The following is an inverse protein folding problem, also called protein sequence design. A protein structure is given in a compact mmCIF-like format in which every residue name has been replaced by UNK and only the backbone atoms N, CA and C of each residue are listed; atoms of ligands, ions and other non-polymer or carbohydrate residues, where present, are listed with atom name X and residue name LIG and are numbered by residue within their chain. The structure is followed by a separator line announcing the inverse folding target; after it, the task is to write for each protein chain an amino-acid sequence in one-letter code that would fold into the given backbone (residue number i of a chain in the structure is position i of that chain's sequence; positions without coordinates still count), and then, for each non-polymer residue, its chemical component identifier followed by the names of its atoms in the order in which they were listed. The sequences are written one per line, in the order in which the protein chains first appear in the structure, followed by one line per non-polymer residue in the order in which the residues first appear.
data_IF_982245917324
#
_entry.id   IF_982245917324
#
_cell.length_a   1.000
_cell.length_b   1.000
_cell.length_c   1.000
_cell.angle_alpha   90.00
_cell.angle_beta   90.00
_cell.angle_gamma   90.00
#
_symmetry.space_group_name_H-M   'P 1'
#
loop_
_entity.id
_entity.type
_entity.pdbx_description
1 polymer ?
#
# COMPACT_ATOMS: atom_id res chain seq x y z
N UNK A 1 46.66 -33.86 -6.61
CA UNK A 1 46.31 -32.52 -7.17
C UNK A 1 44.57 -33.04 -6.43
N UNK A 2 44.10 -32.34 -5.45
CA UNK A 2 42.59 -32.64 -5.28
C UNK A 2 41.93 -31.01 -5.27
N UNK A 3 41.28 -30.75 -6.92
CA UNK A 3 40.42 -29.37 -6.76
C UNK A 3 38.99 -29.75 -6.15
N UNK A 4 39.29 -28.58 -5.01
CA UNK A 4 38.09 -28.61 -4.59
C UNK A 4 36.58 -27.97 -4.75
N UNK A 5 35.70 -27.89 -4.71
CA UNK A 5 34.42 -27.73 -5.25
C UNK A 5 34.34 -26.20 -5.14
N UNK A 6 34.02 -25.32 -6.67
CA UNK A 6 33.47 -24.27 -6.13
C UNK A 6 32.20 -23.57 -5.95
N UNK A 7 32.01 -23.19 -4.66
CA UNK A 7 30.50 -22.81 -4.64
C UNK A 7 30.31 -21.77 -5.02
N UNK A 8 29.59 -21.72 -6.66
CA UNK A 8 28.85 -20.72 -6.87
C UNK A 8 27.57 -20.79 -5.78
N UNK A 9 28.05 -19.21 -5.25
CA UNK A 9 26.76 -18.41 -4.88
C UNK A 9 25.74 -17.71 -6.03
N UNK A 10 24.91 -18.45 -6.05
CA UNK A 10 23.19 -18.16 -6.93
C UNK A 10 23.13 -16.93 -6.35
N UNK A 11 23.58 -15.90 -6.36
CA UNK A 11 22.36 -15.02 -6.15
C UNK A 11 21.48 -14.77 -7.12
N UNK A 12 20.35 -15.17 -6.60
CA UNK A 12 19.12 -15.12 -7.37
C UNK A 12 19.11 -13.36 -8.36
N UNK A 13 19.57 -13.35 -9.14
CA UNK A 13 19.16 -12.09 -10.04
C UNK A 13 17.65 -11.99 -10.60
N UNK A 14 16.64 -11.67 -9.98
CA UNK A 14 15.25 -11.15 -9.99
C UNK A 14 15.60 -9.85 -11.07
N UNK A 15 14.85 -9.65 -11.84
CA UNK A 15 14.57 -8.36 -12.51
C UNK A 15 15.28 -7.33 -11.71
N UNK A 16 16.05 -6.45 -12.04
CA UNK A 16 16.24 -5.46 -11.09
C UNK A 16 14.68 -4.49 -10.69
N UNK A 17 13.77 -4.81 -9.83
CA UNK A 17 12.97 -4.06 -9.36
C UNK A 17 13.67 -2.34 -9.69
N UNK A 18 13.25 -1.50 -10.48
CA UNK A 18 13.74 0.09 -10.72
C UNK A 18 13.31 0.65 -9.48
N UNK A 19 14.25 0.93 -8.24
CA UNK A 19 13.70 1.69 -7.28
C UNK A 19 13.85 3.17 -7.57
N UNK A 20 13.24 3.71 -6.24
CA UNK A 20 12.66 4.63 -6.40
C UNK A 20 13.45 5.47 -5.10
N UNK A 21 13.91 6.54 -5.28
CA UNK A 21 14.08 7.30 -3.82
C UNK A 21 13.73 8.97 -3.52
N UNK A 22 13.36 8.98 -2.84
CA UNK A 22 12.66 10.45 -2.24
C UNK A 22 13.72 11.81 -2.33
N UNK A 23 14.91 11.05 -2.46
CA UNK A 23 16.32 11.49 -2.26
C UNK A 23 16.05 12.83 -4.14
N UNK A 24 16.01 12.19 -4.97
CA UNK A 24 15.99 12.21 -6.05
C UNK A 24 14.53 13.56 -6.35
N UNK A 25 13.83 13.17 -6.31
CA UNK A 25 12.70 14.04 -6.00
C UNK A 25 12.08 15.38 -5.09
N UNK A 26 13.49 15.75 -4.46
CA UNK A 26 13.33 17.23 -3.09
C UNK A 26 12.73 16.86 -2.21
N UNK A 27 12.62 15.47 -1.70
CA UNK A 27 11.51 15.04 -0.55
C UNK A 27 12.48 15.49 0.57
N UNK A 28 13.55 15.63 0.74
CA UNK A 28 14.89 16.55 2.25
C UNK A 28 13.89 17.62 2.35
N UNK A 29 12.87 18.61 1.42
CA UNK A 29 12.42 20.00 1.79
C UNK A 29 10.77 19.17 2.24
N UNK A 30 10.39 18.35 2.75
CA UNK A 30 9.26 17.33 3.20
C UNK A 30 9.74 17.19 4.89
N UNK A 31 10.89 17.18 5.25
CA UNK A 31 11.64 17.17 6.69
C UNK A 31 11.69 18.28 7.26
N UNK A 32 11.19 18.39 8.70
CA UNK A 32 11.69 19.65 9.66
C UNK A 32 13.20 19.44 9.38
N UNK A 33 13.46 21.32 9.82
CA UNK A 33 15.15 21.56 9.90
C UNK A 33 16.00 20.58 11.29
N UNK A 34 14.26 20.32 12.14
CA UNK A 34 15.15 19.58 13.42
C UNK A 34 15.54 17.95 13.28
N UNK A 35 14.85 17.31 12.14
CA UNK A 35 15.26 15.98 11.99
C UNK A 35 16.69 15.85 11.72
N UNK A 36 16.77 14.27 12.92
CA UNK A 36 18.33 13.93 12.60
C UNK A 36 18.54 13.35 11.21
N UNK A 37 19.78 13.56 11.51
CA UNK A 37 20.29 12.40 10.37
C UNK A 37 20.19 10.80 10.20
N UNK A 38 19.96 10.25 11.32
CA UNK A 38 19.53 9.20 11.03
C UNK A 38 18.35 8.72 10.82
N UNK A 39 17.36 9.45 11.21
CA UNK A 39 15.71 9.74 10.35
C UNK A 39 16.08 10.13 9.04
N UNK A 40 16.62 11.42 8.44
CA UNK A 40 16.71 11.49 6.87
C UNK A 40 17.23 10.89 6.43
N UNK A 41 18.49 10.21 6.80
CA UNK A 41 19.24 9.05 5.80
C UNK A 41 17.91 8.00 5.90
N UNK A 42 17.34 7.58 6.49
CA UNK A 42 16.75 6.29 6.60
C UNK A 42 15.04 6.94 5.60
N UNK A 43 14.55 7.99 5.35
CA UNK A 43 13.73 8.54 4.70
C UNK A 43 14.34 8.79 3.31
N UNK A 44 15.35 9.05 3.40
CA UNK A 44 15.77 9.46 1.43
C UNK A 44 16.62 7.67 1.33
N UNK A 45 16.51 6.13 2.11
CA UNK A 45 16.91 5.48 1.64
C UNK A 45 15.73 4.98 0.01
N UNK A 46 16.68 4.22 -0.37
CA UNK A 46 15.62 4.04 -1.72
C UNK A 46 14.46 2.54 -1.53
N UNK A 47 13.61 2.52 -2.33
CA UNK A 47 12.58 1.56 -2.23
C UNK A 47 12.75 0.76 -3.32
N UNK A 48 12.67 -0.62 -3.38
CA UNK A 48 12.91 -1.32 -3.57
C UNK A 48 11.64 -1.80 -4.70
N UNK A 49 11.05 -0.91 -5.16
CA UNK A 49 9.41 -0.67 -5.89
C UNK A 49 9.35 0.18 -7.30
N UNK A 50 8.57 0.15 -8.24
CA UNK A 50 8.84 0.61 -9.27
C UNK A 50 8.62 2.32 -9.17
N UNK A 51 8.82 3.01 -9.52
CA UNK A 51 8.84 4.75 -9.85
C UNK A 51 7.32 5.01 -9.88
N UNK A 52 6.39 4.33 -10.61
CA UNK A 52 4.84 4.24 -11.06
C UNK A 52 4.46 4.92 -9.12
N UNK A 53 4.68 3.67 -8.50
CA UNK A 53 4.15 4.46 -6.65
C UNK A 53 4.37 5.17 -5.88
N UNK A 54 5.42 6.36 -6.84
CA UNK A 54 6.20 7.91 -6.39
C UNK A 54 4.98 8.45 -7.02
N UNK A 55 4.79 8.50 -8.61
CA UNK A 55 3.85 8.49 -9.16
C UNK A 55 2.70 9.04 -8.41
N UNK A 56 1.74 7.62 -8.20
CA UNK A 56 0.52 7.24 -7.91
C UNK A 56 0.24 8.14 -6.80
N UNK A 57 1.09 8.54 -6.00
CA UNK A 57 1.37 8.85 -4.51
C UNK A 57 1.24 11.05 -4.57
N UNK A 58 2.26 10.86 -6.00
CA UNK A 58 2.52 12.14 -6.33
C UNK A 58 0.82 13.08 -6.99
N UNK A 59 0.18 12.10 -7.41
CA UNK A 59 -1.10 13.03 -7.89
C UNK A 59 -0.01 12.69 -9.95
N UNK A 60 0.86 12.18 -9.97
CA UNK A 60 1.42 11.86 -11.64
C UNK A 60 0.34 11.15 -12.14
N UNK A 61 0.16 11.83 -13.60
CA UNK A 61 -0.77 11.40 -14.83
C UNK A 61 0.15 10.15 -15.15
N UNK A 62 -0.63 8.77 -15.22
CA UNK A 62 -0.22 7.65 -16.11
C UNK A 62 0.47 8.32 -16.97
N UNK A 63 2.18 8.20 -17.18
CA UNK A 63 2.75 8.05 -18.53
C UNK A 63 3.11 7.18 -19.37
N UNK A 64 3.27 7.17 -20.13
CA UNK A 64 2.29 5.72 -21.03
C UNK A 64 3.63 4.98 -21.09
N UNK A 65 3.45 3.53 -20.69
CA UNK A 65 4.27 2.45 -20.60
C UNK A 65 3.70 1.32 -21.62
N UNK A 66 5.12 0.40 -22.16
CA UNK A 66 4.59 -1.03 -23.20
C UNK A 66 3.46 -1.94 -21.91
N UNK A 67 4.12 -2.28 -21.12
CA UNK A 67 3.43 -3.00 -19.81
C UNK A 67 2.59 -1.85 -18.76
N UNK A 68 1.73 -2.62 -18.11
CA UNK A 68 0.26 -1.85 -17.26
C UNK A 68 1.49 -1.57 -16.28
N UNK A 69 1.68 -0.06 -16.11
CA UNK A 69 2.36 0.79 -14.36
C UNK A 69 2.13 -0.24 -13.52
N UNK A 70 0.63 -0.68 -13.14
CA UNK A 70 0.42 -1.53 -12.05
C UNK A 70 0.43 -3.14 -11.91
N UNK A 71 0.80 -3.44 -13.00
CA UNK A 71 1.44 -4.80 -12.81
C UNK A 71 2.84 -4.89 -12.30
N UNK A 72 3.66 -4.15 -13.02
CA UNK A 72 4.98 -4.37 -12.18
C UNK A 72 5.44 -3.51 -10.79
N UNK A 73 4.10 -2.70 -10.08
CA UNK A 73 4.29 -2.02 -9.12
C UNK A 73 3.81 -2.89 -7.96
N UNK A 74 2.39 -4.08 -8.21
CA UNK A 74 1.71 -4.65 -7.66
C UNK A 74 2.54 -6.00 -7.21
N UNK A 75 3.51 -6.22 -6.79
CA UNK A 75 4.28 -7.39 -6.11
C UNK A 75 4.13 -7.76 -4.81
N UNK A 76 4.30 -8.61 -4.47
CA UNK A 76 4.67 -9.14 -3.37
C UNK A 76 6.42 -8.46 -2.73
N UNK A 77 7.33 -8.42 -3.98
CA UNK A 77 8.77 -7.66 -3.72
C UNK A 77 8.36 -5.96 -3.06
N UNK A 78 7.92 -5.50 -3.44
CA UNK A 78 7.55 -4.18 -3.86
C UNK A 78 6.74 -3.87 -2.33
N UNK A 79 5.27 -4.85 -2.03
CA UNK A 79 5.26 -4.73 -0.89
C UNK A 79 6.15 -5.22 0.29
N UNK A 80 6.70 -5.87 0.11
CA UNK A 80 8.24 -6.13 0.96
C UNK A 80 8.74 -5.52 1.59
N UNK A 81 9.28 -4.49 0.18
CA UNK A 81 10.45 -3.26 0.29
C UNK A 81 9.68 -2.56 1.19
N UNK A 82 8.44 -1.83 0.82
CA UNK A 82 8.12 -0.64 1.41
C UNK A 82 7.45 -1.28 3.00
N UNK A 83 7.35 -2.10 3.55
CA UNK A 83 6.87 -2.46 4.90
C UNK A 83 8.44 -2.42 5.27
N UNK A 84 8.98 -3.12 5.17
CA UNK A 84 10.67 -2.62 5.09
C UNK A 84 11.16 -1.59 5.18
N UNK A 85 10.95 -0.51 4.22
CA UNK A 85 11.30 1.06 4.11
C UNK A 85 10.21 2.10 5.45
N UNK A 86 8.84 0.96 5.27
CA UNK A 86 8.85 2.16 6.62
C UNK A 86 9.01 1.71 7.89
N UNK A 87 9.71 0.76 8.30
CA UNK A 87 10.22 0.13 9.54
C UNK A 87 11.32 0.26 9.63
N UNK A 88 12.36 0.65 8.77
CA UNK A 88 13.56 1.59 9.09
C UNK A 88 13.30 2.55 9.20
N UNK A 89 12.49 3.18 8.55
CA UNK A 89 12.23 5.21 9.09
C UNK A 89 11.38 5.00 10.07
N UNK A 90 10.45 4.27 10.96
CA UNK A 90 10.16 4.39 12.46
C UNK A 90 11.43 4.16 13.53
N UNK A 91 11.74 3.06 13.09
CA UNK A 91 13.21 2.47 14.13
C UNK A 91 14.38 3.83 13.97
N UNK A 92 14.76 4.78 13.08
CA UNK A 92 15.36 5.74 12.33
C UNK A 92 15.14 7.35 13.12
N UNK A 93 13.48 7.58 13.27
CA UNK A 93 13.09 8.34 13.54
C UNK A 93 12.41 8.70 15.21
N UNK A 94 13.63 8.18 15.70
CA UNK A 94 13.03 8.38 17.51
C UNK A 94 12.89 9.01 18.31
N UNK A 95 13.57 10.58 17.60
CA UNK A 95 13.89 11.63 18.04
C UNK A 95 12.35 12.64 18.23
N UNK A 96 12.37 13.66 18.88
CA UNK A 96 11.37 14.78 19.42
C UNK A 96 11.17 15.38 18.28
N UNK A 97 11.93 15.57 17.76
CA UNK A 97 12.58 16.82 16.17
C UNK A 97 12.17 15.96 15.19
N UNK A 98 12.01 14.42 15.01
CA UNK A 98 12.46 14.16 13.54
C UNK A 98 10.21 14.38 13.35
N UNK A 99 10.66 14.97 12.43
CA UNK A 99 9.74 15.66 11.77
C UNK A 99 8.83 15.70 10.47
N UNK A 100 7.99 15.45 9.65
CA UNK A 100 7.31 15.86 8.70
C UNK A 100 6.75 17.06 8.56
N UNK A 101 7.33 17.87 7.66
CA UNK A 101 6.81 19.10 6.95
C UNK A 101 5.48 19.45 6.12
N UNK A 102 3.98 19.42 6.69
CA UNK A 102 3.35 19.98 6.02
C UNK A 102 2.87 21.36 5.40
N UNK A 103 2.73 21.04 3.98
CA UNK A 103 2.76 22.53 3.11
C UNK A 103 1.57 23.25 4.00
N UNK A 104 0.15 23.13 4.19
CA UNK A 104 -0.87 23.60 3.95
C UNK A 104 -0.83 23.73 6.19
N UNK A 105 0.42 24.25 7.16
CA UNK A 105 0.43 24.36 8.19
C UNK A 105 -0.45 24.94 9.14
N UNK A 106 -1.44 24.76 9.44
CA UNK A 106 -2.33 25.86 10.00
C UNK A 106 -1.43 25.99 11.52
N UNK A 107 -1.57 27.23 11.89
CA UNK A 107 -1.17 27.85 13.59
C UNK A 107 -1.34 27.01 14.48
N UNK A 108 -0.86 26.34 15.24
CA UNK A 108 -1.02 25.04 16.52
C UNK A 108 -1.36 23.54 15.38
N UNK A 109 -1.45 23.38 14.38
CA UNK A 109 -1.09 21.82 14.32
C UNK A 109 0.31 21.44 14.19
N UNK A 110 0.39 20.22 15.16
CA UNK A 110 1.38 19.51 15.11
C UNK A 110 1.98 19.05 13.57
N UNK A 111 3.55 19.00 13.20
CA UNK A 111 3.75 18.57 11.98
C UNK A 111 3.76 16.87 12.81
N UNK A 112 2.98 15.79 11.51
CA UNK A 112 3.41 14.80 12.06
C UNK A 112 4.97 14.26 12.46
N UNK A 113 5.03 12.70 12.68
CA UNK A 113 5.98 12.15 12.44
C UNK A 113 6.72 11.53 10.78
N UNK A 114 8.01 11.07 11.00
CA UNK A 114 8.39 11.30 9.95
C UNK A 114 7.68 9.68 8.37
N UNK A 115 7.69 8.94 9.64
CA UNK A 115 6.99 7.42 9.29
C UNK A 115 5.82 8.06 8.35
N UNK A 116 4.83 8.67 8.27
CA UNK A 116 3.87 8.90 7.80
C UNK A 116 3.77 9.15 6.35
N UNK A 117 4.84 9.37 5.85
CA UNK A 117 5.29 9.90 4.29
C UNK A 117 4.86 8.27 3.52
N UNK A 118 5.93 7.27 4.68
CA UNK A 118 5.97 5.89 3.83
C UNK A 118 4.53 5.26 4.44
N UNK A 119 3.19 5.75 5.43
CA UNK A 119 2.59 4.89 5.30
C UNK A 119 1.25 5.71 4.44
N UNK A 120 1.35 6.88 3.36
CA UNK A 120 1.19 7.31 2.34
C UNK A 120 1.26 5.96 1.81
N UNK A 121 2.72 5.70 1.26
CA UNK A 121 2.75 5.03 0.10
C UNK A 121 1.92 3.53 0.45
N UNK A 122 2.00 3.01 1.55
CA UNK A 122 1.01 1.53 1.96
C UNK A 122 -0.14 1.89 1.74
N UNK A 123 -0.81 2.84 1.91
CA UNK A 123 -2.40 3.48 1.43
C UNK A 123 -2.16 3.00 -0.12
N UNK A 124 -1.69 4.17 -0.88
CA UNK A 124 -1.97 3.98 -2.52
C UNK A 124 -1.29 2.88 -2.37
N UNK A 125 -0.35 2.20 -2.32
CA UNK A 125 -0.01 0.57 -2.81
C UNK A 125 -1.55 -0.35 -2.96
N UNK A 126 -1.94 -0.29 -1.16
CA UNK A 126 -3.47 -1.25 -0.69
C UNK A 126 -4.39 -0.53 -1.94
N UNK A 127 -4.56 0.28 -2.05
CA UNK A 127 -5.61 1.04 -3.02
C UNK A 127 -5.86 0.88 -4.35
N UNK A 128 -4.34 1.35 -4.83
CA UNK A 128 -3.88 1.49 -5.94
C UNK A 128 -3.93 -0.43 -6.86
N UNK A 129 -3.25 -1.25 -6.10
CA UNK A 129 -3.65 -2.53 -5.86
C UNK A 129 -4.50 -3.39 -6.21
N UNK A 130 -5.47 -2.73 -5.87
CA UNK A 130 -7.18 -3.03 -5.31
C UNK A 130 -7.06 -4.13 -6.85
N UNK A 131 -8.01 -5.25 -7.02
CA UNK A 131 -8.84 -5.61 -8.23
C UNK A 131 -10.30 -6.32 -7.99
N UNK A 132 -10.61 -6.25 -9.18
CA UNK A 132 -12.48 -6.31 -9.30
C UNK A 132 -12.12 -7.83 -10.60
N UNK A 133 -11.94 -8.99 -9.54
CA UNK A 133 -11.55 -10.19 -10.06
C UNK A 133 -13.30 -10.38 -11.08
N UNK A 134 -14.01 -9.88 -10.50
CA UNK A 134 -15.48 -10.06 -11.60
C UNK A 134 -15.09 -9.47 -12.93
N UNK A 135 -14.40 -8.29 -13.28
CA UNK A 135 -14.02 -7.37 -14.18
C UNK A 135 -13.15 -8.00 -15.50
N UNK A 136 -12.73 -9.28 -14.97
CA UNK A 136 -11.59 -10.17 -15.93
C UNK A 136 -12.62 -10.85 -16.96
N UNK A 137 -12.81 -10.46 -18.05
CA UNK A 137 -13.44 -10.70 -19.13
C UNK A 137 -13.04 -11.40 -20.36
N UNK A 138 -12.67 -12.74 -20.98
CA UNK A 138 -11.66 -12.92 -21.77
C UNK A 138 -11.73 -11.86 -23.17
N UNK A 139 -13.13 -11.10 -23.32
CA UNK A 139 -13.08 -9.88 -24.32
C UNK A 139 -12.98 -8.90 -23.76
N UNK A 140 -12.59 -8.40 -22.98
CA UNK A 140 -12.72 -6.85 -22.50
C UNK A 140 -11.26 -6.65 -22.26
N UNK A 141 -10.90 -5.14 -22.12
CA UNK A 141 -9.71 -4.95 -21.76
C UNK A 141 -9.18 -4.95 -20.37
N UNK A 142 -8.41 -6.15 -19.62
CA UNK A 142 -7.35 -6.73 -18.39
C UNK A 142 -7.09 -5.33 -17.88
N UNK A 143 -6.81 -4.03 -18.30
CA UNK A 143 -6.84 -2.78 -18.04
C UNK A 143 -7.58 -2.64 -17.43
N UNK A 144 -9.19 -3.15 -17.06
CA UNK A 144 -10.69 -2.99 -16.04
C UNK A 144 -10.12 -3.27 -14.83
N UNK A 145 -9.34 -4.25 -14.50
CA UNK A 145 -9.09 -5.22 -13.90
C UNK A 145 -9.30 -4.47 -12.37
N UNK A 146 -8.03 -3.83 -12.48
CA UNK A 146 -7.31 -2.86 -11.30
C UNK A 146 -8.66 -1.43 -11.07
N UNK A 147 -9.13 -1.59 -9.81
CA UNK A 147 -9.93 -0.43 -8.91
C UNK A 147 -9.71 1.05 -9.29
N UNK A 148 -8.25 1.24 -9.02
CA UNK A 148 -7.76 2.72 -9.29
C UNK A 148 -7.66 3.00 -10.96
N UNK A 149 -7.59 1.45 -11.83
CA UNK A 149 -7.99 2.50 -13.21
C UNK A 149 -9.27 2.80 -13.32
N UNK A 150 -10.47 2.15 -13.39
CA UNK A 150 -11.82 2.27 -13.00
C UNK A 150 -12.73 3.46 -12.71
N UNK A 151 -11.41 3.60 -11.37
CA UNK A 151 -12.37 4.42 -10.33
C UNK A 151 -11.07 5.73 -9.66
N UNK A 152 -9.50 6.13 -10.40
CA UNK A 152 -8.80 6.40 -9.88
C UNK A 152 -9.31 8.05 -9.83
N UNK A 153 -7.90 9.07 -9.52
CA UNK A 153 -7.75 10.35 -9.08
C UNK A 153 -8.63 10.75 -11.05
N UNK A 154 -9.66 11.72 -10.32
CA UNK A 154 -10.56 12.26 -11.20
C UNK A 154 -12.14 12.24 -11.15
N UNK A 155 -12.26 11.11 -10.72
CA UNK A 155 -13.74 10.22 -10.59
C UNK A 155 -14.37 10.59 -9.58
N UNK A 156 -15.66 11.21 -9.78
CA UNK A 156 -16.18 12.05 -8.27
C UNK A 156 -17.06 10.88 -7.46
N UNK A 157 -17.03 9.11 -8.23
CA UNK A 157 -17.37 8.56 -7.82
C UNK A 157 -17.18 7.26 -6.94
N UNK A 158 -15.91 7.04 -6.71
CA UNK A 158 -15.02 6.53 -5.92
C UNK A 158 -15.60 6.83 -4.34
N UNK A 159 -15.78 7.82 -4.08
CA UNK A 159 -16.28 8.37 -2.97
C UNK A 159 -17.30 8.67 -2.17
N UNK A 160 -18.13 7.05 -2.68
CA UNK A 160 -19.56 7.52 -1.99
C UNK A 160 -19.33 6.75 -0.46
N UNK A 161 -19.95 7.25 0.63
CA UNK A 161 -19.87 6.46 1.63
C UNK A 161 -21.45 5.33 1.49
N UNK A 162 -22.25 5.39 0.53
CA UNK A 162 -23.15 4.64 0.92
C UNK A 162 -23.50 3.63 -0.84
N UNK A 163 -22.42 3.04 -0.93
CA UNK A 163 -22.15 1.79 -1.68
C UNK A 163 -23.16 0.63 -1.57
N UNK A 164 -23.64 0.56 -2.73
CA UNK A 164 -24.21 -1.40 -2.97
C UNK A 164 -23.20 -1.75 -2.44
N UNK A 165 -23.13 -3.50 -1.17
CA UNK A 165 -22.17 -4.11 -1.31
C UNK A 165 -22.16 -5.45 -2.33
N UNK A 166 -22.44 -4.93 -3.46
CA UNK A 166 -21.93 -5.74 -4.96
C UNK A 166 -20.54 -4.48 -5.24
N UNK A 167 -20.27 -3.73 -4.81
CA UNK A 167 -19.12 -2.63 -5.48
C UNK A 167 -18.09 -2.93 -5.05
N UNK A 168 -17.23 -4.25 -5.41
CA UNK A 168 -16.02 -4.28 -5.10
C UNK A 168 -15.15 -3.22 -4.83
N UNK A 169 -15.13 -1.87 -5.79
CA UNK A 169 -13.96 -1.26 -5.53
C UNK A 169 -14.15 -0.31 -4.32
N UNK A 170 -15.67 0.35 -4.84
CA UNK A 170 -15.67 1.23 -3.19
C UNK A 170 -15.57 0.27 -1.62
N UNK A 171 -15.72 -1.16 -1.78
CA UNK A 171 -15.48 -1.99 -0.47
C UNK A 171 -13.59 -2.02 -0.50
N UNK A 172 -12.83 -2.37 -1.26
CA UNK A 172 -11.31 -2.31 -1.16
C UNK A 172 -10.78 -0.94 -0.66
N UNK A 173 -11.32 0.17 -1.40
CA UNK A 173 -11.19 1.54 -1.21
C UNK A 173 -11.34 2.07 0.51
N UNK A 174 -12.40 1.91 0.79
CA UNK A 174 -12.90 2.24 2.20
C UNK A 174 -11.93 1.13 3.50
N UNK A 175 -11.59 -0.45 2.67
CA UNK A 175 -10.93 -1.17 3.73
C UNK A 175 -9.30 -0.62 3.61
N UNK A 176 -9.32 -0.01 2.52
CA UNK A 176 -7.68 0.43 2.45
C UNK A 176 -7.56 1.87 3.29
N UNK A 177 -8.15 2.94 3.29
CA UNK A 177 -8.61 3.82 4.02
C UNK A 177 -8.57 3.64 6.05
N UNK A 178 -9.34 2.67 6.31
CA UNK A 178 -9.35 2.24 7.29
C UNK A 178 -8.31 1.96 8.08
N UNK A 179 -7.54 0.50 7.37
CA UNK A 179 -6.25 -0.19 7.61
C UNK A 179 -5.06 0.50 7.40
N UNK A 180 -4.77 1.49 6.56
CA UNK A 180 -3.56 2.98 6.52
C UNK A 180 -3.83 3.97 6.95
N UNK A 181 -2.97 4.02 7.86
CA UNK A 181 -2.91 5.30 8.63
C UNK A 181 -3.04 6.48 7.77
N UNK A 182 -2.12 6.05 6.55
CA UNK A 182 -1.89 6.99 6.00
C UNK A 182 -2.19 7.57 4.76
N UNK A 183 -3.86 7.54 4.94
CA UNK A 183 -4.94 7.77 4.30
C UNK A 183 -5.60 9.30 4.81
N UNK A 184 -5.22 9.91 6.00
CA UNK A 184 -5.22 10.61 6.63
C UNK A 184 -4.43 11.71 5.53
N UNK A 185 -3.49 11.71 4.87
CA UNK A 185 -2.56 12.30 4.34
C UNK A 185 -2.68 12.48 2.79
N UNK A 186 -2.55 13.38 2.26
CA UNK A 186 -1.84 13.62 0.89
C UNK A 186 -0.17 13.61 0.51
N UNK A 187 0.67 13.40 -0.27
CA UNK A 187 1.41 13.69 -0.77
C UNK A 187 2.01 14.06 -2.26
N UNK A 188 1.15 15.28 -2.67
CA UNK A 188 1.49 15.99 -3.60
C UNK A 188 2.34 16.52 -3.94
N UNK A 189 2.91 16.65 -5.34
CA UNK A 189 4.01 17.18 -5.90
C UNK A 189 5.54 17.16 -4.75
N UNK A 190 5.25 16.24 -3.95
CA UNK A 190 6.28 15.21 -2.89
C UNK A 190 6.50 16.49 -1.90
N UNK A 191 5.11 16.53 -1.30
CA UNK A 191 4.82 17.61 -0.36
C UNK A 191 3.81 17.18 0.12
N UNK A 192 3.71 16.96 1.57
CA UNK A 192 2.78 16.64 2.94
C UNK A 192 1.67 17.40 3.12
N UNK A 193 0.13 17.15 2.57
CA UNK A 193 -0.63 17.92 3.13
C UNK A 193 -1.79 17.03 4.17
N UNK A 194 -2.22 17.35 5.04
CA UNK A 194 -3.80 16.70 5.43
C UNK A 194 -5.00 16.75 4.64
N UNK A 195 -5.47 15.65 4.92
CA UNK A 195 -6.81 15.25 3.48
C UNK A 195 -7.52 16.57 4.46
N UNK A 196 -8.33 16.88 3.81
CA UNK A 196 -9.81 17.44 4.24
C UNK A 196 -10.36 17.04 5.28
N UNK A 197 -11.17 17.34 6.13
CA UNK A 197 -12.05 16.75 6.85
C UNK A 197 -12.91 16.50 6.43
N UNK A 198 -13.21 16.50 5.03
CA UNK A 198 -14.60 15.60 4.79
C UNK A 198 -14.11 14.42 3.84
N UNK A 199 -13.33 14.23 3.43
CA UNK A 199 -12.40 12.80 3.40
C UNK A 199 -12.42 11.98 4.36
N UNK A 200 -12.15 12.58 5.69
CA UNK A 200 -11.74 11.58 7.03
C UNK A 200 -13.39 10.98 7.31
N UNK A 201 -14.35 11.96 7.07
CA UNK A 201 -15.72 11.67 7.70
C UNK A 201 -16.21 10.54 6.10
N UNK A 202 -15.74 11.12 5.04
CA UNK A 202 -16.23 9.84 4.04
C UNK A 202 -15.69 8.52 4.02
N UNK A 203 -14.51 8.55 5.04
CA UNK A 203 -13.84 7.14 5.05
C UNK A 203 -14.39 6.84 6.13
N UNK A 204 -14.68 7.42 7.04
CA UNK A 204 -15.44 6.47 8.24
C UNK A 204 -16.59 6.11 8.29
N UNK A 205 -17.60 7.27 7.04
CA UNK A 205 -18.66 6.29 7.11
C UNK A 205 -18.87 5.18 6.08
N UNK A 206 -17.97 5.54 4.76
CA UNK A 206 -17.57 4.31 3.76
C UNK A 206 -17.53 2.76 4.64
N UNK A 207 -16.26 2.92 5.92
CA UNK A 207 -16.41 1.85 6.54
C UNK A 207 -17.39 1.26 7.55
N UNK A 208 -18.18 2.25 7.72
CA UNK A 208 -19.41 1.65 8.14
C UNK A 208 -20.04 0.55 6.84
N UNK A 209 -20.56 1.55 5.98
CA UNK A 209 -21.00 0.74 5.03
C UNK A 209 -20.41 -1.05 4.55
N UNK A 210 -18.47 -0.95 4.85
CA UNK A 210 -18.19 -1.95 4.64
C UNK A 210 -18.75 -2.96 5.86
N UNK A 211 -18.52 -2.62 6.74
CA UNK A 211 -18.92 -3.61 7.97
C UNK A 211 -20.44 -3.88 8.13
N UNK A 212 -21.65 -2.77 7.43
CA UNK A 212 -22.72 -3.33 7.19
C UNK A 212 -22.93 -4.86 6.35
N UNK A 213 -22.38 -3.73 5.05
CA UNK A 213 -22.12 -5.28 4.16
C UNK A 213 -21.13 -6.94 4.28
N UNK A 214 -20.42 -6.85 5.26
CA UNK A 214 -19.95 -8.06 5.88
C UNK A 214 -20.82 -8.19 6.49
N UNK A 215 -21.88 -8.14 7.69
CA UNK A 215 -23.08 -8.18 8.10
C UNK A 215 -24.18 -9.07 7.80
N UNK A 216 -24.33 -8.67 6.49
CA UNK A 216 -25.51 -8.75 5.61
C UNK A 216 -25.20 -10.52 4.83
N UNK A 217 -23.80 -10.97 4.98
CA UNK A 217 -22.98 -11.80 3.86
C UNK A 217 -23.02 -11.37 2.57
N UNK A 218 -21.55 -10.50 2.41
CA UNK A 218 -21.71 -10.21 1.26
C UNK A 218 -21.34 -12.07 0.53
N UNK A 219 -22.26 -12.10 -0.19
CA UNK A 219 -22.67 -13.80 -0.68
C UNK A 219 -20.76 -14.30 -1.29
N UNK A 220 -20.26 -14.88 -0.41
CA UNK A 220 -18.77 -15.29 -0.59
C UNK A 220 -19.23 -16.63 -0.82
N UNK A 221 -19.55 -17.33 -1.86
CA UNK A 221 -19.00 -18.99 -1.96
C UNK A 221 -17.73 -18.46 -2.55
N UNK A 222 -17.20 -19.21 -1.73
CA UNK A 222 -15.26 -19.47 -1.51
C UNK A 222 -15.43 -19.86 -0.25
N UNK A 223 -15.51 -20.41 0.37
CA UNK A 223 -14.98 -20.74 1.93
C UNK A 223 -14.25 -22.37 1.36
N UNK A 224 -13.20 -22.22 0.47
CA UNK A 224 -12.36 -23.69 0.26
C UNK A 224 -10.94 -23.48 1.39
N UNK A 225 -10.94 -23.71 2.40
CA UNK A 225 -9.86 -23.86 3.34
C UNK A 225 -10.29 -24.08 4.33
N UNK A 226 -10.05 -25.72 4.87
CA UNK A 226 -9.46 -25.99 5.54
C UNK A 226 -10.40 -27.34 6.03
N UNK A 227 -9.80 -28.65 5.07
CA UNK A 227 -9.66 -30.15 5.75
C UNK A 227 -8.29 -29.84 6.81
N UNK A 228 -8.48 -29.46 7.43
CA UNK A 228 -7.30 -29.78 8.82
C UNK A 228 -7.04 -31.99 8.94
N UNK A 229 -6.26 -31.80 8.28
CA UNK A 229 -6.54 -33.77 8.57
C UNK A 229 -6.40 -33.60 10.23
N UNK A 230 -7.33 -34.81 10.47
CA UNK A 230 -7.04 -35.64 11.65
C UNK A 230 -6.33 -37.08 11.48
N UNK A 231 -5.27 -36.98 11.99
CA UNK A 231 -4.69 -38.56 11.76
C UNK A 231 -5.29 -39.27 12.98
N UNK A 232 -6.11 -40.21 12.63
CA UNK A 232 -6.31 -40.99 13.28
C UNK A 232 -5.31 -42.08 13.43
N UNK A 233 -4.27 -42.15 14.25
CA UNK A 233 -3.52 -43.08 14.68
C UNK A 233 -4.06 -43.59 15.84
N UNK A 234 -4.85 -44.92 15.61
CA UNK A 234 -4.73 -45.82 16.71
C UNK A 234 -4.54 -45.95 18.20
N UNK A 235 -5.64 -46.53 19.31
CA UNK A 235 -5.42 -46.98 20.57
C UNK A 235 -6.50 -48.21 20.64
N UNK A 236 -5.58 -49.17 20.34
CA UNK A 236 -6.11 -50.90 20.64
C UNK A 236 -6.58 -51.34 22.18
N UNK A 237 -7.96 -51.21 22.12
CA UNK A 237 -8.28 -52.18 23.96
C UNK A 237 -9.51 -52.51 23.69
N UNK A 238 -8.95 -54.10 23.96
CA UNK A 238 -10.16 -55.22 24.11
C UNK A 238 -11.10 -54.62 24.87
N UNK A 239 -12.74 -55.27 24.78
CA UNK A 239 -13.68 -55.70 25.70
C UNK A 239 -14.80 -55.50 25.33
N UNK A 240 -15.93 -56.42 25.49
CA UNK A 240 -16.12 -57.57 25.72
C UNK A 240 -16.80 -58.59 24.81
#
# INVERSE_FOLDING_TARGET
MKLGPLYVLLFGIGPAACSFSLDVVGGQSSLSPTTSDACRSAFLAPIDCEETLLQLASSGLFMFSERDPLELTCTDTCKAALDKYVHNVKGACTAPGDRALLKDKAVGVPQPPVEVVGEIFRYIFAWGCAKDEKCINVHEDNSKKWCYKKYGYGHPYYAKSDFPCTAVCPIKAMEAAHEYPGSDFLFKTHKLSMQSPWWRNLYADGWKTVLKCRGEGLSSTDDSRAQVAIGSSSVDTRRS
#
